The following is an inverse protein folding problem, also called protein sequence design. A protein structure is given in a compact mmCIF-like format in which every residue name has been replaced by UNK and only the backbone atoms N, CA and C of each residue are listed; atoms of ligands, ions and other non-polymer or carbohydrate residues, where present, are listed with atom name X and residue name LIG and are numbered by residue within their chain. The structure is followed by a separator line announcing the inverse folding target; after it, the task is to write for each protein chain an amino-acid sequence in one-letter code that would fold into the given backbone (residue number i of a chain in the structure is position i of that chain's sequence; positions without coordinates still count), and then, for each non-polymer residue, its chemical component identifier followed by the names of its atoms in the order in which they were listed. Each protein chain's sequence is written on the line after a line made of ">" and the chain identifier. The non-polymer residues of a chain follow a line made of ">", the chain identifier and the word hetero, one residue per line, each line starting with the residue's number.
data_IF_958010803961
#
_entry.id   IF_958010803961
#
_cell.length_a   1.000
_cell.length_b   1.000
_cell.length_c   1.000
_cell.angle_alpha   90.00
_cell.angle_beta   90.00
_cell.angle_gamma   90.00
#
_symmetry.space_group_name_H-M   'P 1'
#
loop_
_entity.id
_entity.type
_entity.pdbx_description
1 polymer ?
#
# COMPACT_ATOMS: atom_id res chain seq x y z
N UNK A 1 -31.81 -2.51 -12.66
CA UNK A 1 -32.84 -1.96 -13.19
C UNK A 1 -33.11 -0.71 -12.41
N UNK A 2 -32.47 0.15 -12.50
CA UNK A 2 -32.30 1.82 -11.91
C UNK A 2 -31.47 2.75 -12.24
N UNK A 3 -29.86 2.32 -13.50
CA UNK A 3 -28.98 2.51 -13.83
C UNK A 3 -29.90 2.97 -14.92
N UNK A 4 -30.68 2.67 -15.84
CA UNK A 4 -32.23 3.42 -16.88
C UNK A 4 -32.50 4.11 -16.84
N UNK A 5 -32.87 4.71 -15.56
CA UNK A 5 -33.63 6.03 -14.95
C UNK A 5 -32.41 7.25 -14.15
N UNK A 6 -31.44 6.65 -13.73
CA UNK A 6 -30.59 7.19 -13.59
C UNK A 6 -29.34 7.68 -13.99
N UNK A 7 -29.04 7.07 -15.40
CA UNK A 7 -27.66 7.00 -16.10
C UNK A 7 -28.09 8.15 -17.49
N UNK A 8 -29.36 8.48 -17.30
CA UNK A 8 -30.19 9.79 -17.99
C UNK A 8 -29.35 11.23 -17.62
N UNK A 9 -29.35 11.63 -16.49
CA UNK A 9 -28.32 12.45 -15.92
C UNK A 9 -27.05 12.89 -16.67
N UNK A 10 -26.27 11.74 -16.59
CA UNK A 10 -25.49 11.57 -17.45
C UNK A 10 -25.35 11.56 -18.79
N UNK A 11 -26.49 11.63 -19.80
CA UNK A 11 -26.34 11.79 -21.17
C UNK A 11 -27.06 13.05 -21.85
N UNK A 12 -27.20 14.03 -20.42
CA UNK A 12 -28.02 15.18 -20.12
C UNK A 12 -26.71 16.28 -20.47
N UNK A 13 -25.74 15.99 -19.81
CA UNK A 13 -24.92 17.04 -19.68
C UNK A 13 -23.61 17.03 -20.52
N UNK A 14 -23.70 18.27 -20.91
CA UNK A 14 -22.38 18.77 -22.00
C UNK A 14 -20.71 17.74 -21.76
N UNK A 15 -20.51 17.52 -22.98
CA UNK A 15 -19.42 16.70 -22.92
C UNK A 15 -17.98 17.13 -21.93
N UNK A 16 -17.87 18.22 -21.46
CA UNK A 16 -17.03 18.59 -20.45
C UNK A 16 -17.21 17.99 -18.86
N UNK A 17 -18.73 18.11 -18.27
CA UNK A 17 -18.99 18.18 -17.20
C UNK A 17 -18.94 16.22 -17.26
N UNK A 18 -18.97 15.41 -18.31
CA UNK A 18 -18.82 14.09 -18.40
C UNK A 18 -17.68 13.71 -17.90
N UNK A 19 -16.67 14.99 -19.18
CA UNK A 19 -14.99 14.35 -18.54
C UNK A 19 -14.66 14.32 -17.19
N UNK A 20 -15.19 15.48 -16.31
CA UNK A 20 -14.55 15.70 -14.66
C UNK A 20 -15.35 14.58 -14.17
N UNK A 21 -16.51 14.12 -14.13
CA UNK A 21 -17.10 12.90 -13.32
C UNK A 21 -16.22 12.18 -13.68
N UNK A 22 -15.89 11.75 -15.24
CA UNK A 22 -14.88 9.79 -15.16
C UNK A 22 -13.39 10.49 -14.29
N UNK A 23 -13.02 11.70 -14.54
CA UNK A 23 -11.75 12.24 -14.24
C UNK A 23 -11.66 11.73 -12.43
N UNK A 24 -12.64 12.18 -11.85
CA UNK A 24 -13.14 12.50 -10.48
C UNK A 24 -13.52 10.88 -9.92
N UNK A 25 -14.12 9.84 -10.71
CA UNK A 25 -14.61 8.32 -9.82
C UNK A 25 -12.95 8.05 -10.07
N UNK A 26 -11.69 7.88 -11.30
CA UNK A 26 -11.02 6.96 -11.25
C UNK A 26 -9.71 8.19 -9.87
N UNK A 27 -9.71 8.93 -10.08
CA UNK A 27 -8.95 10.18 -8.74
C UNK A 27 -9.15 9.40 -7.52
N UNK A 28 -10.78 9.43 -7.43
CA UNK A 28 -10.67 8.75 -5.88
C UNK A 28 -10.37 7.59 -5.52
N UNK A 29 -10.83 6.59 -6.73
CA UNK A 29 -10.46 5.49 -6.73
C UNK A 29 -8.46 5.13 -6.39
N UNK A 30 -7.77 5.90 -7.12
CA UNK A 30 -6.19 5.87 -7.04
C UNK A 30 -6.21 6.94 -5.69
N UNK A 31 -6.66 7.94 -5.04
CA UNK A 31 -6.80 8.32 -4.04
C UNK A 31 -6.64 7.08 -2.83
N UNK A 32 -7.81 6.32 -3.09
CA UNK A 32 -7.94 5.49 -1.88
C UNK A 32 -7.18 3.78 -1.58
N UNK A 33 -6.33 3.45 -3.21
CA UNK A 33 -5.50 2.84 -3.26
C UNK A 33 -4.23 3.44 -2.56
N UNK A 34 -3.66 4.84 -2.31
CA UNK A 34 -2.40 4.91 -1.67
C UNK A 34 -2.88 5.55 -0.74
N UNK A 35 -3.76 5.83 -0.02
CA UNK A 35 -4.13 5.83 1.65
C UNK A 35 -4.28 4.47 2.63
N UNK A 36 -4.53 3.60 1.63
CA UNK A 36 -4.64 2.30 2.04
C UNK A 36 -3.09 1.63 1.95
N UNK A 37 -2.48 1.83 0.98
CA UNK A 37 -0.98 1.77 1.22
C UNK A 37 -0.22 2.27 2.22
N UNK A 38 -0.38 2.84 2.73
CA UNK A 38 -0.07 4.17 3.47
C UNK A 38 -0.62 3.40 5.18
N UNK A 39 -1.36 3.36 5.08
CA UNK A 39 -2.13 2.93 6.29
C UNK A 39 -1.69 1.51 6.93
N UNK A 40 -1.77 0.40 6.07
CA UNK A 40 -1.97 -1.06 5.99
C UNK A 40 -0.57 -1.48 5.69
N UNK A 41 0.04 -1.27 4.49
CA UNK A 41 1.18 -1.57 3.87
C UNK A 41 2.91 -1.02 4.53
N UNK A 42 2.54 -0.15 5.52
CA UNK A 42 3.65 0.90 6.04
C UNK A 42 4.37 2.01 4.82
N UNK A 43 3.63 2.06 3.70
CA UNK A 43 3.53 3.50 3.26
C UNK A 43 5.48 3.21 2.36
N UNK A 44 5.82 3.99 2.68
CA UNK A 44 7.10 4.39 2.32
C UNK A 44 8.53 3.64 2.56
N UNK A 45 8.14 2.71 4.21
CA UNK A 45 8.84 2.07 4.58
C UNK A 45 9.33 0.81 3.48
N UNK A 46 10.93 0.97 3.36
CA UNK A 46 11.85 -0.01 2.45
C UNK A 46 12.25 -0.98 4.17
N UNK A 47 10.99 -1.81 4.07
CA UNK A 47 11.39 -3.21 4.96
C UNK A 47 11.99 -3.92 4.43
N UNK A 48 12.82 -3.99 3.11
CA UNK A 48 13.32 -4.72 2.47
C UNK A 48 14.58 -4.57 2.68
N UNK A 49 15.22 -5.67 3.34
CA UNK A 49 16.88 -5.50 3.44
C UNK A 49 17.52 -5.85 1.95
N UNK A 50 17.19 -5.08 0.96
CA UNK A 50 17.97 -4.88 -0.08
C UNK A 50 19.58 -4.55 -0.42
N UNK A 51 19.46 -3.52 0.66
CA UNK A 51 20.59 -2.84 0.81
C UNK A 51 21.58 -4.44 1.31
N UNK A 52 21.31 -5.20 2.04
CA UNK A 52 22.15 -6.24 2.66
C UNK A 52 21.74 -7.50 1.81
N UNK A 53 20.84 -7.58 0.66
CA UNK A 53 20.53 -8.72 -0.32
C UNK A 53 21.75 -8.54 -1.29
N UNK A 54 21.69 -7.25 -1.87
CA UNK A 54 22.85 -6.70 -2.66
C UNK A 54 23.80 -7.16 -1.85
N UNK A 55 24.42 -6.49 -1.10
CA UNK A 55 25.64 -7.30 -0.38
C UNK A 55 26.33 -8.47 -0.04
N UNK A 56 24.92 -9.51 0.43
CA UNK A 56 25.02 -10.76 0.36
C UNK A 56 25.30 -11.53 -0.91
N UNK A 57 24.60 -10.83 -2.10
CA UNK A 57 24.81 -11.04 -3.46
C UNK A 57 26.48 -10.85 -4.33
N UNK A 58 26.99 -9.77 -3.80
CA UNK A 58 28.31 -9.31 -3.61
C UNK A 58 29.48 -10.07 -2.92
N UNK A 59 28.97 -10.89 -2.19
CA UNK A 59 29.95 -11.68 -0.74
C UNK A 59 30.00 -12.88 -1.59
N UNK A 60 28.89 -14.02 -1.96
CA UNK A 60 28.82 -14.81 -2.85
C UNK A 60 29.50 -14.80 -4.39
N UNK A 61 29.35 -13.76 -4.88
CA UNK A 61 30.20 -13.55 -6.38
C UNK A 61 31.74 -13.64 -5.94
N UNK A 62 32.03 -12.69 -4.77
CA UNK A 62 33.33 -12.55 -4.59
C UNK A 62 33.71 -13.96 -4.17
N UNK A 63 33.28 -14.60 -3.11
CA UNK A 63 33.80 -15.98 -2.91
C UNK A 63 33.63 -16.89 -4.41
N UNK A 64 32.54 -16.93 -5.42
CA UNK A 64 33.26 -17.76 -6.33
C UNK A 64 33.68 -17.74 -7.22
N UNK A 65 34.49 -16.55 -7.36
CA UNK A 65 34.87 -16.19 -8.66
C UNK A 65 36.64 -15.77 -7.59
N UNK A 66 36.94 -15.77 -6.65
CA UNK A 66 38.04 -15.62 -6.29
C UNK A 66 38.75 -14.04 -6.27
N UNK A 67 37.91 -13.04 -6.26
CA UNK A 67 37.84 -12.03 -6.73
C UNK A 67 37.79 -10.86 -5.17
N UNK A 68 38.78 -10.22 -4.79
CA UNK A 68 39.13 -9.60 -4.08
C UNK A 68 38.10 -7.96 -3.97
N UNK A 69 36.90 -7.97 -4.45
CA UNK A 69 36.44 -6.66 -5.09
C UNK A 69 35.69 -6.44 -3.81
N UNK A 70 35.43 -7.32 -2.90
CA UNK A 70 34.85 -6.68 -1.49
C UNK A 70 35.45 -5.62 -1.02
N UNK A 71 36.64 -5.94 -0.59
CA UNK A 71 37.90 -4.95 -0.32
C UNK A 71 38.16 -3.62 -1.21
N UNK A 72 38.16 -3.38 -2.06
CA UNK A 72 38.19 -2.33 -2.70
C UNK A 72 37.68 -1.36 -2.19
N UNK A 73 38.51 0.25 -2.47
CA UNK A 73 37.84 1.03 -1.70
C UNK A 73 36.65 1.61 -3.08
N UNK A 74 36.48 0.67 -4.12
CA UNK A 74 35.55 1.52 -5.36
C UNK A 74 33.77 1.00 -4.92
N UNK A 75 34.17 -0.85 -4.11
CA UNK A 75 33.07 -0.80 -3.58
C UNK A 75 32.30 -0.39 -2.36
N UNK A 76 32.61 0.35 -1.65
CA UNK A 76 32.57 0.93 -0.63
C UNK A 76 32.24 2.29 -0.99
N UNK A 77 32.69 2.90 -1.70
CA UNK A 77 32.15 4.00 -2.16
C UNK A 77 30.98 3.83 -3.14
N UNK A 78 31.01 3.25 -4.13
CA UNK A 78 29.71 2.38 -4.62
C UNK A 78 28.16 2.29 -3.71
N UNK A 79 28.12 1.22 -2.62
CA UNK A 79 27.51 1.40 -1.84
C UNK A 79 27.23 2.47 -1.09
N UNK A 80 28.11 3.72 -0.75
CA UNK A 80 27.57 4.85 -0.32
C UNK A 80 26.72 5.30 -0.69
N UNK A 81 27.30 5.44 -2.37
CA UNK A 81 26.53 6.13 -3.48
C UNK A 81 25.06 5.78 -3.71
N UNK A 82 25.08 4.49 -3.24
CA UNK A 82 23.49 3.47 -3.56
C UNK A 82 22.86 4.16 -1.63
N UNK A 83 23.25 4.32 -1.03
CA UNK A 83 22.70 4.44 0.49
C UNK A 83 22.98 6.23 0.18
N UNK A 84 22.91 6.96 -0.20
CA UNK A 84 22.76 8.12 -0.38
C UNK A 84 21.64 8.57 0.17
N UNK A 85 21.68 9.58 0.72
CA UNK A 85 20.08 10.09 0.77
C UNK A 85 18.94 10.75 -0.19
N UNK A 86 19.83 11.04 -1.14
CA UNK A 86 18.48 11.17 -2.49
C UNK A 86 18.51 10.14 -3.31
N UNK A 87 18.94 9.03 -3.38
CA UNK A 87 18.76 7.66 -3.85
C UNK A 87 17.61 7.42 -3.00
N UNK A 88 18.00 6.90 -1.96
CA UNK A 88 17.17 6.20 -0.27
C UNK A 88 15.65 7.16 -1.00
N UNK A 89 15.82 8.42 -0.97
CA UNK A 89 14.23 9.18 -1.42
C UNK A 89 13.67 8.52 -2.62
N UNK A 90 14.86 8.61 -3.47
CA UNK A 90 13.68 7.98 -4.70
C UNK A 90 12.98 6.72 -4.94
N UNK A 91 14.35 5.65 -4.16
CA UNK A 91 13.77 3.79 -3.97
C UNK A 91 12.52 3.92 -3.45
N UNK A 92 12.32 4.65 -1.97
CA UNK A 92 11.19 4.49 -1.10
C UNK A 92 9.77 5.21 -1.80
N UNK A 93 9.94 6.12 -2.38
CA UNK A 93 8.59 6.94 -3.32
C UNK A 93 8.34 5.56 -4.35
N UNK A 94 9.34 5.15 -4.69
CA UNK A 94 8.83 4.18 -6.10
C UNK A 94 8.07 2.97 -5.64
N UNK A 95 8.88 2.64 -4.23
CA UNK A 95 8.01 2.03 -3.18
C UNK A 95 6.86 1.70 -3.25
N UNK A 96 6.10 2.85 -2.88
CA UNK A 96 5.11 3.76 -2.30
C UNK A 96 4.07 3.31 -3.80
N UNK A 97 4.53 3.88 -5.00
CA UNK A 97 4.09 3.71 -6.23
C UNK A 97 3.78 2.29 -6.56
N UNK A 98 4.95 1.24 -6.45
CA UNK A 98 4.66 -0.09 -6.58
C UNK A 98 3.52 -0.70 -5.87
N UNK A 99 3.84 -0.84 -4.19
CA UNK A 99 2.53 -0.58 -3.31
C UNK A 99 1.26 -0.16 -3.87
N UNK A 100 0.88 0.94 -4.17
CA UNK A 100 -0.12 1.64 -4.51
C UNK A 100 -0.32 1.07 -5.79
N UNK A 101 0.46 0.88 -7.29
CA UNK A 101 -0.24 0.16 -8.04
C UNK A 101 -0.72 -1.10 -8.17
N UNK A 102 0.10 -2.04 -7.32
CA UNK A 102 -0.42 -3.87 -6.52
C UNK A 102 -1.96 -3.43 -6.15
N UNK A 103 -2.00 -2.49 -5.44
CA UNK A 103 -3.49 -2.36 -5.10
C UNK A 103 -4.30 -2.11 -5.81
N UNK A 104 -4.20 -1.19 -6.83
CA UNK A 104 -5.13 -0.83 -7.81
C UNK A 104 -5.50 -2.10 -9.08
N UNK A 105 -4.39 -2.67 -8.94
CA UNK A 105 -4.57 -4.45 -9.40
C UNK A 105 -5.69 -4.81 -8.76
N UNK A 106 -5.67 -4.97 -7.57
CA UNK A 106 -6.54 -5.95 -6.97
C UNK A 106 -7.83 -5.11 -6.78
N UNK A 107 -8.14 -4.07 -6.89
CA UNK A 107 -8.92 -3.19 -7.45
C UNK A 107 -10.12 -3.84 -8.22
N UNK A 108 -9.09 -3.32 -9.56
CA UNK A 108 -9.51 -4.19 -11.08
C UNK A 108 -10.03 -5.49 -11.27
N UNK A 109 -9.17 -6.44 -9.99
CA UNK A 109 -9.27 -7.69 -10.44
C UNK A 109 -10.42 -7.98 -9.41
N UNK A 110 -10.92 -7.57 -8.40
CA UNK A 110 -12.26 -7.49 -7.50
C UNK A 110 -12.91 -7.29 -8.43
N UNK A 111 -13.07 -5.84 -9.19
CA UNK A 111 -14.53 -5.74 -10.27
C UNK A 111 -14.55 -6.64 -11.10
N UNK A 112 -13.15 -7.28 -11.61
CA UNK A 112 -13.73 -8.19 -12.73
C UNK A 112 -13.87 -9.84 -12.10
N UNK A 113 -13.45 -9.85 -10.93
CA UNK A 113 -14.54 -11.42 -10.42
C UNK A 113 -15.79 -11.38 -9.30
N UNK A 114 -16.24 -9.86 -9.03
CA UNK A 114 -17.46 -9.83 -8.13
C UNK A 114 -18.92 -10.07 -9.19
N UNK A 115 -19.82 -11.09 -9.25
CA UNK A 115 -21.04 -10.71 -10.16
C UNK A 115 -21.73 -9.35 -9.21
N UNK A 116 -22.29 -8.74 -10.38
CA UNK A 116 -23.09 -7.24 -9.76
C UNK A 116 -23.85 -8.02 -8.36
N UNK A 117 -23.76 -7.07 -7.13
CA UNK A 117 -24.62 -7.38 -6.03
C UNK A 117 -25.96 -6.13 -6.06
N UNK A 118 -26.83 -6.42 -5.34
CA UNK A 118 -27.98 -5.57 -5.25
C UNK A 118 -27.69 -4.40 -4.06
N UNK A 119 -28.07 -3.39 -4.45
CA UNK A 119 -27.90 -2.37 -3.19
C UNK A 119 -28.61 -3.29 -1.55
N UNK A 120 -29.74 -3.17 -2.24
CA UNK A 120 -30.49 -3.62 -0.52
C UNK A 120 -29.17 -4.79 0.24
N UNK A 121 -28.61 -5.36 -0.21
CA UNK A 121 -27.86 -6.69 -0.21
C UNK A 121 -26.52 -6.23 0.19
N UNK A 122 -26.24 -5.09 -0.10
CA UNK A 122 -24.80 -4.15 -0.07
C UNK A 122 -24.73 -3.86 1.47
N UNK A 123 -26.54 -3.02 1.68
CA UNK A 123 -26.65 -2.16 2.82
C UNK A 123 -26.67 -2.93 4.27
N UNK A 124 -27.54 -4.33 3.98
CA UNK A 124 -27.37 -5.33 5.16
C UNK A 124 -25.87 -5.94 5.79
N UNK A 125 -25.32 -6.62 4.33
CA UNK A 125 -24.12 -6.77 4.34
C UNK A 125 -23.01 -5.90 5.45
N UNK A 126 -22.92 -4.20 5.11
CA UNK A 126 -22.25 -3.10 5.74
C UNK A 126 -22.63 -3.14 7.39
N UNK A 127 -24.30 -3.43 7.64
CA UNK A 127 -24.65 -2.84 8.84
C UNK A 127 -24.63 -4.35 10.02
N UNK A 128 -24.94 -5.35 8.93
CA UNK A 128 -24.79 -6.75 9.92
C UNK A 128 -23.48 -7.37 10.27
N UNK A 129 -22.51 -7.62 9.48
CA UNK A 129 -21.39 -8.10 9.68
C UNK A 129 -20.17 -7.23 9.43
N UNK A 130 -19.72 -5.94 8.45
CA UNK A 130 -18.59 -5.01 8.87
C UNK A 130 -19.11 -4.19 10.11
N UNK A 131 -20.13 -3.67 10.49
CA UNK A 131 -19.88 -3.12 11.61
C UNK A 131 -19.63 -3.66 13.10
N UNK A 132 -19.96 -4.66 13.03
CA UNK A 132 -19.98 -5.53 14.32
C UNK A 132 -18.34 -5.88 14.73
N UNK A 133 -17.67 -6.72 13.39
CA UNK A 133 -16.65 -6.79 13.30
C UNK A 133 -15.51 -5.47 13.57
N UNK A 134 -15.92 -4.19 12.75
CA UNK A 134 -14.95 -3.27 13.27
C UNK A 134 -15.51 -2.85 14.91
N UNK A 135 -16.40 -3.01 15.55
CA UNK A 135 -16.68 -2.85 16.56
C UNK A 135 -15.68 -3.84 17.69
N UNK A 136 -15.61 -5.24 17.20
CA UNK A 136 -15.29 -6.57 17.50
C UNK A 136 -12.98 -5.90 17.92
N UNK A 137 -12.83 -5.44 16.96
CA UNK A 137 -11.62 -5.23 16.57
C UNK A 137 -10.76 -3.97 17.45
N UNK A 138 -12.28 -3.03 17.79
CA UNK A 138 -11.90 -2.40 18.66
C UNK A 138 -11.35 -1.91 19.73
N UNK A 139 -12.33 -2.96 20.13
CA UNK A 139 -11.95 -3.58 21.47
C UNK A 139 -10.62 -4.71 21.87
N UNK A 140 -10.82 -5.66 20.56
CA UNK A 140 -9.74 -6.68 21.03
C UNK A 140 -7.98 -6.01 20.75
N UNK A 141 -7.96 -5.30 20.09
CA UNK A 141 -6.75 -4.68 19.74
C UNK A 141 -6.22 -4.09 21.23
N UNK A 142 -6.86 -3.54 21.75
CA UNK A 142 -6.12 -2.71 23.44
C UNK A 142 -6.07 -3.69 24.52
N UNK A 143 -7.29 -4.55 24.16
CA UNK A 143 -7.39 -5.78 25.03
C UNK A 143 -5.65 -6.98 25.24
N UNK A 144 -5.50 -6.98 23.60
CA UNK A 144 -4.25 -7.76 23.38
C UNK A 144 -2.92 -7.04 23.80
N UNK A 145 -3.19 -6.00 23.66
CA UNK A 145 -1.81 -4.69 23.92
C UNK A 145 -1.57 -5.03 25.38
N UNK A 146 -2.63 -5.03 26.60
CA UNK A 146 -2.69 -5.03 28.12
C UNK A 146 -2.39 -6.38 28.26
N UNK A 147 -2.45 -7.22 27.44
CA UNK A 147 -2.05 -8.64 28.14
C UNK A 147 -0.63 -9.17 27.80
N UNK A 148 0.10 -8.51 26.83
CA UNK A 148 1.39 -8.79 26.53
C UNK A 148 1.99 -7.52 26.84
N UNK A 149 1.68 -6.69 28.14
CA UNK A 149 2.29 -5.57 28.74
C UNK A 149 3.02 -5.00 28.09
N UNK A 150 2.68 -4.71 26.63
CA UNK A 150 3.29 -3.41 25.48
C UNK A 150 2.39 -2.53 25.74
N UNK A 151 3.02 -1.68 26.41
CA UNK A 151 2.52 -0.12 26.53
C UNK A 151 2.96 0.47 25.35
N UNK A 152 1.69 1.37 24.99
CA UNK A 152 2.05 2.62 23.93
C UNK A 152 3.65 3.65 24.34
N UNK A 153 3.08 3.75 25.22
CA UNK A 153 4.12 4.64 26.05
C UNK A 153 5.39 4.34 26.86
N UNK A 154 6.68 4.28 26.41
CA UNK A 154 7.54 3.51 27.47
C UNK A 154 7.45 4.48 28.94
N UNK A 155 6.99 3.73 29.94
CA UNK A 155 7.31 4.58 31.48
C UNK A 155 7.83 3.84 32.10
N UNK A 156 8.85 2.90 31.47
CA UNK A 156 10.30 2.43 32.62
C UNK A 156 11.41 3.45 32.40
N UNK A 157 10.65 5.06 32.48
CA UNK A 157 11.71 6.11 32.24
C UNK A 157 11.53 7.02 33.46
N UNK A 158 10.98 6.46 34.60
CA UNK A 158 10.89 7.14 35.66
C UNK A 158 11.05 5.89 36.73
#
# INVERSE_FOLDING_TARGET
>A
MESELVSGFMTEHAAVIFVFFFLAEYASIVLMCIFTSILFLGGYLIDIHLIYLFDIINSIYAHLFDIDWLESTTYTKFREQLTGSSLNGLLSSLILGIKSSMMVFIFIWVRASFPRIRFDQLMSFCWTVLLPILFAFIVFIPSLLYILNISFINISLF
#
